data_IF_070889142273
#
_entry.id   IF_070889142273
#
_cell.length_a   1.000
_cell.length_b   1.000
_cell.length_c   1.000
_cell.angle_alpha   90.00
_cell.angle_beta   90.00
_cell.angle_gamma   90.00
#
_symmetry.space_group_name_H-M   'P 1'
#
loop_
_entity.id
_entity.type
_entity.pdbx_description
1 polymer ?
#
# COMPACT_ATOMS: atom_id res chain seq x y z
N UNK A 1 33.68 -11.04 2.99
CA UNK A 1 33.23 -9.83 2.66
C UNK A 1 33.26 -8.98 3.97
N UNK A 2 33.67 -7.85 3.94
CA UNK A 2 33.21 -6.74 4.97
C UNK A 2 32.32 -6.76 5.50
N UNK A 3 31.93 -7.24 6.71
CA UNK A 3 30.30 -7.07 7.40
C UNK A 3 29.90 -5.99 7.50
N UNK A 4 28.88 -5.77 6.52
CA UNK A 4 27.87 -4.00 6.81
C UNK A 4 27.01 -4.24 8.34
N UNK A 5 27.66 -3.61 8.76
CA UNK A 5 26.17 -3.45 9.82
C UNK A 5 25.41 -2.24 9.03
N UNK A 6 23.93 -3.93 9.18
CA UNK A 6 23.00 -2.81 8.97
C UNK A 6 22.08 -2.08 9.63
N UNK A 7 21.05 -1.12 10.01
CA UNK A 7 20.71 -0.36 11.15
C UNK A 7 18.90 -0.04 10.80
N UNK A 8 18.16 0.05 11.49
CA UNK A 8 16.98 0.68 11.24
C UNK A 8 17.36 2.05 11.59
N UNK A 9 16.58 2.89 10.50
CA UNK A 9 17.00 4.70 10.54
C UNK A 9 15.65 5.13 10.80
N UNK A 10 14.83 5.04 10.42
CA UNK A 10 13.56 5.36 10.17
C UNK A 10 12.56 4.13 10.32
N UNK A 11 10.97 4.67 11.11
CA UNK A 11 10.17 3.38 10.94
C UNK A 11 8.75 4.51 10.38
N UNK A 12 7.47 4.03 10.15
CA UNK A 12 6.60 4.22 10.07
C UNK A 12 4.92 3.31 9.36
N UNK A 13 4.12 3.40 10.17
CA UNK A 13 2.86 2.48 10.47
C UNK A 13 1.67 3.52 10.03
N UNK A 14 0.78 2.64 9.21
CA UNK A 14 -0.55 2.95 8.74
C UNK A 14 -1.34 2.10 9.29
N UNK A 15 -2.04 2.12 10.30
CA UNK A 15 -2.67 0.53 11.09
C UNK A 15 -4.21 1.36 11.48
N UNK A 16 -5.10 0.20 12.36
CA UNK A 16 -5.96 0.46 12.94
C UNK A 16 -6.42 1.49 14.46
N UNK A 17 -4.95 1.46 14.62
CA UNK A 17 -4.88 2.06 15.85
C UNK A 17 -3.67 3.29 16.24
N UNK A 18 -3.50 3.79 14.60
CA UNK A 18 -2.61 4.74 14.71
C UNK A 18 -1.87 5.01 13.16
N UNK A 19 -1.67 6.29 13.07
CA UNK A 19 -1.23 6.76 11.33
C UNK A 19 0.38 7.47 11.73
N UNK A 20 1.14 6.54 11.94
CA UNK A 20 2.66 7.17 12.09
C UNK A 20 2.87 6.17 13.22
N UNK A 21 4.54 5.95 13.30
CA UNK A 21 4.82 5.15 14.30
C UNK A 21 4.52 5.78 15.91
N UNK A 22 4.81 6.57 16.07
CA UNK A 22 4.52 7.13 17.41
C UNK A 22 3.00 7.30 18.11
N UNK A 23 2.12 7.50 17.09
CA UNK A 23 0.77 7.19 17.61
C UNK A 23 0.27 5.81 17.63
N UNK A 24 1.33 4.74 16.69
CA UNK A 24 0.66 3.49 16.86
C UNK A 24 0.88 3.06 18.37
N UNK A 25 2.31 3.22 18.36
CA UNK A 25 3.14 2.63 19.78
C UNK A 25 2.69 3.26 21.02
N UNK A 26 2.38 5.09 20.95
CA UNK A 26 1.08 4.94 21.59
C UNK A 26 0.14 4.48 22.41
N UNK A 27 -0.80 4.10 21.46
CA UNK A 27 -2.06 3.41 21.92
C UNK A 27 -1.73 1.87 21.89
N UNK A 28 -1.01 1.29 21.33
CA UNK A 28 -0.33 -0.02 21.58
C UNK A 28 -0.04 -0.08 23.46
N UNK A 29 0.52 0.82 23.91
CA UNK A 29 1.27 0.89 25.25
C UNK A 29 -0.08 1.09 26.15
N UNK A 30 -0.96 1.86 25.76
CA UNK A 30 -2.36 2.22 25.85
C UNK A 30 -3.39 0.37 26.22
N UNK A 31 -3.07 -0.87 25.62
CA UNK A 31 -3.66 -1.26 25.35
C UNK A 31 -5.12 -1.27 24.41
N UNK A 32 -4.96 -0.02 23.12
CA UNK A 32 -5.80 0.12 22.60
C UNK A 32 -6.08 -1.10 21.31
N UNK A 33 -7.34 -0.91 21.13
CA UNK A 33 -8.08 -2.52 20.08
C UNK A 33 -8.16 -1.55 18.80
N UNK A 34 -8.05 -1.60 17.81
CA UNK A 34 -8.60 -1.94 16.72
C UNK A 34 -9.33 -2.51 15.74
N UNK A 35 -9.61 -3.53 16.83
CA UNK A 35 -10.73 -4.71 16.38
C UNK A 35 -12.40 -4.47 16.86
N UNK A 36 -13.16 -4.07 15.82
CA UNK A 36 -14.16 -3.15 15.63
C UNK A 36 -15.20 -3.85 14.63
N UNK A 37 -16.51 -3.21 15.19
CA UNK A 37 -17.51 -3.90 13.98
C UNK A 37 -17.15 -3.01 12.86
N UNK A 38 -17.21 -3.83 11.40
CA UNK A 38 -17.19 -3.29 10.00
C UNK A 38 -18.18 -2.51 9.80
N UNK A 39 -19.39 -1.89 10.67
CA UNK A 39 -20.41 -0.99 10.21
C UNK A 39 -19.67 0.08 9.80
N UNK A 40 -18.49 0.84 11.05
CA UNK A 40 -17.92 2.10 11.08
C UNK A 40 -16.92 2.13 9.95
N UNK A 41 -16.29 1.45 9.10
CA UNK A 41 -15.43 1.07 8.02
C UNK A 41 -15.96 2.43 6.79
N UNK A 42 -14.74 2.67 6.30
CA UNK A 42 -14.76 4.06 4.94
C UNK A 42 -13.86 3.70 4.15
N UNK A 43 -13.43 1.66 3.69
CA UNK A 43 -12.59 1.85 2.96
C UNK A 43 -13.60 1.52 1.82
N UNK A 44 -14.69 1.65 1.40
CA UNK A 44 -15.69 1.18 0.32
C UNK A 44 -15.97 -0.05 0.46
N UNK A 45 -15.72 -0.67 1.69
CA UNK A 45 -16.10 -2.77 1.99
C UNK A 45 -17.20 -2.92 2.10
N UNK A 46 -18.26 -3.60 2.07
CA UNK A 46 -19.27 -4.25 2.49
C UNK A 46 -19.47 -3.84 4.17
N UNK A 47 -20.95 -3.34 4.25
CA UNK A 47 -21.31 -2.80 5.70
C UNK A 47 -22.29 -3.98 6.31
N UNK A 48 -22.71 -4.12 7.27
CA UNK A 48 -24.29 -4.94 8.16
C UNK A 48 -25.15 -4.53 7.89
N UNK A 49 -25.87 -5.79 7.06
CA UNK A 49 -27.01 -5.26 6.47
C UNK A 49 -28.22 -4.76 7.99
N UNK A 50 -28.62 -3.28 7.34
CA UNK A 50 -29.26 -2.75 8.37
C UNK A 50 -30.93 -3.61 7.96
N UNK A 51 -31.16 -3.64 9.71
CA UNK A 51 -32.96 -4.29 9.85
C UNK A 51 -33.19 -5.94 9.35
N UNK A 52 -31.88 -6.83 8.81
CA UNK A 52 -31.72 -8.10 8.91
C UNK A 52 -31.55 -8.45 10.09
N UNK A 53 -31.41 -9.89 10.69
CA UNK A 53 -30.47 -11.01 11.42
C UNK A 53 -29.30 -10.77 10.58
N UNK A 54 -28.36 -10.19 11.46
CA UNK A 54 -26.77 -10.42 10.83
C UNK A 54 -26.62 -12.17 10.74
N UNK A 55 -26.08 -12.17 9.11
CA UNK A 55 -25.92 -13.51 8.93
C UNK A 55 -24.42 -13.44 8.89
N UNK A 56 -23.87 -13.95 10.25
CA UNK A 56 -22.09 -13.89 10.08
C UNK A 56 -21.70 -13.04 11.48
N UNK A 57 -20.14 -12.79 11.07
CA UNK A 57 -19.31 -12.17 12.14
C UNK A 57 -18.81 -10.83 11.38
N UNK A 58 -19.27 -9.40 11.69
CA UNK A 58 -18.43 -8.32 10.91
C UNK A 58 -17.63 -7.37 11.85
N UNK A 59 -16.93 -8.52 12.32
CA UNK A 59 -15.42 -7.76 12.86
C UNK A 59 -14.01 -7.63 12.12
N UNK A 60 -13.73 -6.46 12.44
CA UNK A 60 -12.21 -6.74 11.82
C UNK A 60 -11.79 -5.38 12.12
N UNK A 61 -10.58 -4.99 12.01
CA UNK A 61 -9.52 -3.87 12.02
C UNK A 61 -9.52 -2.62 10.94
N UNK A 62 -10.59 -2.15 10.58
CA UNK A 62 -10.32 -1.05 9.44
C UNK A 62 -9.45 0.05 10.01
N UNK A 63 -8.59 0.78 8.99
CA UNK A 63 -8.01 2.06 9.26
C UNK A 63 -9.06 2.57 8.70
N UNK A 64 -9.64 4.02 9.67
CA UNK A 64 -10.67 4.57 9.73
C UNK A 64 -10.55 6.23 9.75
N UNK A 65 -10.77 6.80 8.89
CA UNK A 65 -10.64 8.43 8.60
C UNK A 65 -9.33 8.23 7.83
N UNK A 66 -9.08 7.39 7.19
CA UNK A 66 -7.86 7.98 6.08
C UNK A 66 -7.90 8.68 5.09
N UNK A 67 -7.70 9.60 4.76
CA UNK A 67 -7.52 10.64 3.27
C UNK A 67 -6.42 10.47 3.02
N UNK A 68 -6.19 9.77 1.93
CA UNK A 68 -4.51 9.54 1.10
C UNK A 68 -4.98 10.89 0.65
N UNK A 69 -5.54 11.98 -0.09
CA UNK A 69 -4.90 13.80 -0.74
C UNK A 69 -4.28 14.43 0.36
N UNK A 70 -4.03 13.69 1.55
CA UNK A 70 -3.37 14.51 2.78
C UNK A 70 -2.03 15.04 2.29
N UNK A 71 -1.90 13.25 1.81
CA UNK A 71 -0.44 12.77 2.10
C UNK A 71 0.12 12.55 0.67
N UNK A 72 -0.64 11.86 -0.40
CA UNK A 72 0.07 11.93 -1.65
C UNK A 72 -0.31 12.89 -2.48
N UNK A 73 1.46 13.51 -2.95
CA UNK A 73 1.96 14.24 -3.86
C UNK A 73 2.30 13.52 -4.73
N UNK A 74 2.35 13.78 -6.38
CA UNK A 74 1.71 14.56 -6.96
C UNK A 74 0.14 14.04 -6.23
N UNK A 75 -1.56 14.59 -6.73
CA UNK A 75 -2.91 13.84 -6.06
C UNK A 75 -2.91 13.38 -7.70
N UNK A 76 -2.37 13.56 -8.95
CA UNK A 76 -2.66 12.32 -10.07
C UNK A 76 -2.15 11.35 -9.60
N UNK A 77 -1.16 11.07 -8.86
CA UNK A 77 -1.18 9.77 -8.63
C UNK A 77 -1.94 8.68 -8.07
N UNK A 78 -2.87 9.55 -6.70
CA UNK A 78 -3.84 8.63 -6.34
C UNK A 78 -5.02 8.34 -7.43
N UNK A 79 -5.11 8.65 -8.40
CA UNK A 79 -6.39 7.87 -10.07
C UNK A 79 -5.21 6.26 -10.12
N UNK A 80 -4.03 6.25 -9.86
CA UNK A 80 -3.46 4.85 -9.98
C UNK A 80 -3.10 3.71 -8.91
N UNK A 81 -3.97 4.32 -7.59
CA UNK A 81 -3.29 4.31 -6.57
C UNK A 81 -4.80 3.17 -5.65
N UNK A 82 -4.60 2.08 -5.73
CA UNK A 82 -6.01 1.38 -4.34
C UNK A 82 -5.53 1.85 -3.04
N UNK A 83 -6.53 1.42 -1.92
CA UNK A 83 -6.01 2.68 -0.58
C UNK A 83 -4.80 1.80 0.21
N UNK A 84 -4.55 0.28 -0.27
CA UNK A 84 -3.46 -0.30 0.11
C UNK A 84 -2.55 0.46 -0.11
N UNK A 85 -2.30 0.74 -1.37
CA UNK A 85 -1.00 1.32 -1.95
C UNK A 85 -0.75 2.59 -1.44
N UNK A 86 -1.73 3.75 -1.07
CA UNK A 86 -1.67 4.76 -0.74
C UNK A 86 -1.29 4.93 0.87
N UNK A 87 -1.94 3.84 1.42
CA UNK A 87 -1.59 3.61 3.09
C UNK A 87 0.02 3.47 3.03
N UNK A 88 0.76 2.07 2.02
CA UNK A 88 2.16 1.69 2.00
C UNK A 88 2.73 2.77 1.92
N UNK A 89 2.48 3.91 0.68
CA UNK A 89 3.35 5.02 0.36
C UNK A 89 3.23 5.79 1.17
N UNK A 90 2.09 6.05 2.19
CA UNK A 90 1.88 6.94 3.28
C UNK A 90 3.17 6.64 4.58
N UNK A 91 2.78 5.61 5.21
CA UNK A 91 3.61 4.86 5.99
C UNK A 91 5.49 4.67 5.94
N UNK A 92 5.61 4.47 4.58
CA UNK A 92 6.97 4.90 3.85
C UNK A 92 7.49 6.48 3.75
N UNK A 93 6.54 7.20 3.23
CA UNK A 93 7.13 9.46 3.55
C UNK A 93 7.55 9.02 5.21
N UNK A 94 6.36 8.59 5.71
CA UNK A 94 6.33 8.29 7.35
C UNK A 94 7.29 8.16 7.75
N UNK A 95 8.24 7.09 7.73
CA UNK A 95 9.48 6.49 7.86
C UNK A 95 10.35 7.07 6.97
N UNK A 96 10.69 7.64 6.30
CA UNK A 96 11.47 8.65 5.70
C UNK A 96 12.13 9.93 6.55
N UNK A 97 10.86 10.37 6.65
CA UNK A 97 10.94 11.17 7.55
C UNK A 97 11.18 11.75 9.11
N UNK A 98 10.82 10.64 9.72
CA UNK A 98 11.44 9.36 11.16
C UNK A 98 12.77 9.83 10.67
N UNK A 99 13.82 9.32 9.84
CA UNK A 99 15.16 8.22 9.41
C UNK A 99 15.98 10.10 9.72
N UNK A 100 15.18 11.62 9.02
CA UNK A 100 15.63 12.74 8.88
C UNK A 100 15.84 12.85 7.48
N UNK A 101 15.52 11.88 6.05
CA UNK A 101 16.12 11.35 5.42
C UNK A 101 15.22 12.04 4.20
N UNK A 102 13.80 13.35 4.22
CA UNK A 102 13.63 13.70 3.26
C UNK A 102 14.24 14.49 2.14
N UNK A 103 14.70 15.34 3.15
CA UNK A 103 16.12 16.68 2.58
C UNK A 103 16.98 16.04 1.51
N UNK A 104 17.07 14.71 1.53
CA UNK A 104 18.26 14.05 1.34
C UNK A 104 18.17 13.18 -0.16
N UNK A 105 16.79 12.23 -0.38
CA UNK A 105 16.89 11.76 -1.56
C UNK A 105 16.66 12.70 -2.41
N UNK A 106 17.15 11.84 -3.90
CA UNK A 106 17.04 12.72 -5.44
C UNK A 106 15.95 13.35 -5.58
N UNK A 107 14.40 13.05 -4.97
CA UNK A 107 13.46 13.75 -5.66
C UNK A 107 12.72 14.67 -4.65
N UNK A 108 14.00 15.25 -3.46
CA UNK A 108 13.25 16.28 -2.99
C UNK A 108 13.53 17.51 -3.76
N UNK A 109 12.70 18.50 -4.36
CA UNK A 109 12.66 19.22 -4.95
C UNK A 109 13.70 20.69 -4.68
N UNK A 110 14.61 20.58 -5.37
CA UNK A 110 15.88 21.76 -5.23
C UNK A 110 15.11 22.86 -5.62
N UNK A 111 14.16 23.24 -5.16
CA UNK A 111 13.79 24.84 -5.45
C UNK A 111 14.74 25.48 -4.65
N UNK A 112 15.51 25.43 -3.61
CA UNK A 112 16.34 26.48 -3.08
C UNK A 112 17.32 26.39 -3.68
N UNK A 113 18.03 27.22 -4.66
CA UNK A 113 19.42 27.86 -4.44
C UNK A 113 19.91 28.22 -3.88
N UNK A 114 19.68 27.80 -2.25
CA UNK A 114 19.84 27.92 -0.99
C UNK A 114 19.99 26.95 -0.08
N UNK A 115 20.56 25.75 -0.73
CA UNK A 115 21.48 24.89 0.36
C UNK A 115 22.70 25.55 0.41
N UNK A 116 22.68 26.05 1.57
CA UNK A 116 23.92 26.42 2.12
C UNK A 116 24.73 24.88 1.89
N UNK A 117 25.61 24.80 1.61
CA UNK A 117 26.69 23.88 1.19
C UNK A 117 26.84 22.86 2.41
N UNK A 118 26.01 22.24 3.21
CA UNK A 118 27.12 21.27 4.22
C UNK A 118 27.50 20.31 3.18
N UNK A 119 28.91 20.44 2.93
CA UNK A 119 29.35 19.41 2.02
C UNK A 119 29.98 17.75 3.00
N UNK A 120 28.80 18.16 4.23
CA UNK A 120 29.00 16.80 5.55
C UNK A 120 27.14 16.12 5.23
N UNK A 121 26.89 16.91 4.59
CA UNK A 121 25.46 16.16 4.22
C UNK A 121 25.10 15.23 3.29
N UNK A 122 24.68 13.89 3.87
CA UNK A 122 24.62 12.54 3.13
C UNK A 122 23.78 12.80 2.17
N UNK A 123 24.51 12.04 1.04
CA UNK A 123 24.00 12.11 -0.46
C UNK A 123 23.42 10.65 -0.87
N UNK A 124 22.55 10.52 -1.38
CA UNK A 124 22.49 9.68 -2.08
C UNK A 124 22.14 9.23 -3.71
N UNK A 125 23.05 8.39 -4.21
CA UNK A 125 22.84 8.51 -5.89
C UNK A 125 21.28 7.83 -6.07
N UNK A 126 20.52 7.71 -7.07
CA UNK A 126 19.40 6.95 -7.52
C UNK A 126 19.69 5.60 -7.63
N UNK A 127 20.33 5.16 -8.06
CA UNK A 127 21.22 3.54 -8.20
C UNK A 127 21.20 3.26 -6.44
N UNK A 128 21.93 3.74 -5.76
CA UNK A 128 22.14 2.90 -4.57
C UNK A 128 20.61 2.84 -3.77
N UNK A 129 19.71 3.31 -3.75
CA UNK A 129 17.91 3.79 -3.18
C UNK A 129 17.82 2.13 -3.63
N UNK A 130 17.41 0.86 -2.72
CA UNK A 130 16.52 0.09 -3.28
C UNK A 130 15.18 0.24 -2.45
N UNK A 131 13.76 -0.15 -3.09
CA UNK A 131 12.91 -0.61 -2.49
C UNK A 131 12.23 -2.04 -2.50
N UNK A 132 12.09 -2.58 -1.54
CA UNK A 132 11.30 -3.96 -1.50
C UNK A 132 10.34 -4.17 -0.20
N UNK A 133 9.10 -4.24 -0.94
CA UNK A 133 7.99 -4.51 -0.51
C UNK A 133 6.94 -6.05 -0.21
N UNK A 134 6.77 -6.40 1.10
CA UNK A 134 5.79 -7.01 1.40
C UNK A 134 4.56 -6.88 0.44
N UNK A 135 3.85 -7.85 -0.24
CA UNK A 135 2.04 -7.43 -0.65
C UNK A 135 1.71 -8.44 -0.30
N UNK A 136 0.14 -8.25 0.42
CA UNK A 136 -1.42 -8.86 -0.10
C UNK A 136 -1.41 -8.60 -1.35
N UNK A 137 -2.36 -10.20 -2.04
CA UNK A 137 -3.49 -9.49 -3.38
C UNK A 137 -4.02 -8.66 -2.92
N UNK A 138 -4.14 -7.07 -3.93
CA UNK A 138 -4.64 -6.12 -3.71
C UNK A 138 -5.51 -6.26 -5.02
N UNK A 139 -7.14 -6.34 -4.02
CA UNK A 139 -8.35 -6.78 -5.11
C UNK A 139 -9.05 -5.38 -5.37
N UNK A 140 -9.38 -4.62 -6.40
CA UNK A 140 -10.94 -3.96 -6.79
C UNK A 140 -12.04 -4.06 -6.14
N UNK A 141 -12.82 -3.36 -5.45
CA UNK A 141 -14.29 -3.46 -5.35
C UNK A 141 -15.20 -4.40 -6.81
N UNK A 142 -15.83 -5.25 -6.21
CA UNK A 142 -16.52 -6.17 -7.55
C UNK A 142 -17.18 -4.96 -7.83
N UNK A 143 -17.76 -3.57 -7.32
CA UNK A 143 -18.75 -2.70 -7.90
C UNK A 143 -17.86 -2.60 -9.26
N UNK A 144 -16.53 -2.28 -8.76
CA UNK A 144 -15.51 -1.82 -10.51
C UNK A 144 -15.88 -2.51 -11.44
N UNK A 145 -16.13 -3.76 -11.77
CA UNK A 145 -17.08 -4.55 -12.98
C UNK A 145 -18.08 -4.64 -13.02
N UNK A 146 -19.03 -4.70 -12.43
CA UNK A 146 -20.31 -4.50 -11.68
C UNK A 146 -21.43 -4.21 -13.36
N UNK A 147 -20.88 -2.91 -13.80
CA UNK A 147 -21.81 -2.86 -15.09
C UNK A 147 -21.37 -3.43 -16.49
N UNK A 148 -19.97 -3.89 -16.23
CA UNK A 148 -19.49 -5.20 -17.02
C UNK A 148 -20.12 -6.09 -17.41
N UNK A 149 -20.21 -6.46 -16.10
CA UNK A 149 -20.71 -7.94 -15.67
C UNK A 149 -22.83 -8.10 -16.12
N UNK A 150 -23.42 -6.79 -16.22
CA UNK A 150 -24.58 -6.48 -16.03
C UNK A 150 -24.82 -6.44 -17.78
N UNK A 151 -24.01 -5.69 -18.69
CA UNK A 151 -24.00 -5.76 -20.00
C UNK A 151 -23.60 -7.25 -20.45
N UNK A 152 -23.05 -8.21 -19.68
CA UNK A 152 -23.22 -9.39 -20.37
C UNK A 152 -24.58 -10.65 -20.43
N UNK A 153 -25.60 -10.24 -19.29
CA UNK A 153 -26.76 -10.59 -18.89
C UNK A 153 -27.51 -10.39 -20.56
N UNK A 154 -28.43 -12.02 -20.63
CA UNK A 154 -29.54 -11.73 -21.19
C UNK A 154 -30.60 -11.62 -20.68
N UNK A 155 -31.94 -10.95 -21.56
CA UNK A 155 -33.18 -11.10 -21.15
C UNK A 155 -33.46 -11.74 -19.97
N UNK A 156 -32.92 -13.33 -19.90
CA UNK A 156 -33.53 -14.43 -19.06
C UNK A 156 -32.73 -13.98 -17.60
N UNK A 157 -31.70 -13.01 -17.62
CA UNK A 157 -30.43 -12.51 -16.67
C UNK A 157 -29.15 -14.41 -16.58
N UNK A 158 -28.95 -14.76 -17.66
CA UNK A 158 -28.42 -16.12 -17.85
C UNK A 158 -27.00 -14.48 -18.66
N UNK A 159 -25.38 -15.59 -18.21
CA UNK A 159 -24.61 -14.98 -18.76
C UNK A 159 -23.93 -15.04 -20.09
N UNK A 160 -24.04 -14.35 -21.23
CA UNK A 160 -23.09 -14.30 -22.06
C UNK A 160 -21.60 -13.83 -22.20
N UNK A 161 -20.56 -14.77 -21.75
CA UNK A 161 -19.41 -14.55 -21.48
C UNK A 161 -18.34 -14.09 -23.08
N UNK A 162 -19.25 -14.09 -24.32
CA UNK A 162 -19.10 -13.69 -25.27
C UNK A 162 -18.82 -12.01 -25.60
N UNK A 163 -19.64 -11.15 -24.73
CA UNK A 163 -19.72 -10.08 -24.76
C UNK A 163 -18.82 -9.14 -23.96
N UNK A 164 -18.07 -10.06 -22.90
CA UNK A 164 -17.34 -9.26 -21.77
C UNK A 164 -16.35 -8.32 -22.75
N UNK A 165 -15.54 -9.00 -23.60
CA UNK A 165 -14.44 -8.17 -23.86
C UNK A 165 -15.06 -6.62 -24.16
N UNK A 166 -16.15 -6.35 -25.48
CA UNK A 166 -16.87 -5.62 -25.49
C UNK A 166 -17.16 -4.58 -24.23
N UNK A 167 -17.72 -5.37 -23.86
CA UNK A 167 -18.50 -4.57 -22.37
C UNK A 167 -17.35 -3.59 -21.58
N UNK A 168 -16.18 -4.87 -20.90
CA UNK A 168 -15.25 -4.70 -20.02
C UNK A 168 -14.52 -3.08 -21.10
N UNK A 169 -14.19 -3.21 -22.23
CA UNK A 169 -13.47 -1.88 -22.88
C UNK A 169 -14.21 -0.70 -23.05
N UNK A 170 -15.51 -0.74 -22.51
CA UNK A 170 -16.24 0.40 -22.95
C UNK A 170 -16.32 1.30 -21.18
N UNK A 171 -16.58 0.37 -20.68
CA UNK A 171 -16.83 0.31 -18.59
C UNK A 171 -15.97 0.62 -17.95
N UNK A 172 -14.83 -0.38 -18.12
CA UNK A 172 -13.91 -0.31 -17.30
C UNK A 172 -12.52 0.71 -17.69
N UNK A 173 -11.90 1.32 -16.30
CA UNK A 173 -11.05 2.51 -16.19
C UNK A 173 -9.55 1.51 -16.91
N UNK A 174 -9.47 1.62 -18.18
CA UNK A 174 -7.95 0.68 -18.72
C UNK A 174 -6.88 0.98 -17.94
N UNK A 175 -6.36 2.01 -16.41
CA UNK A 175 -5.53 1.55 -15.63
C UNK A 175 -6.02 0.93 -14.83
N UNK A 176 -6.99 0.36 -14.34
CA UNK A 176 -7.89 0.01 -12.99
C UNK A 176 -7.19 -1.23 -12.88
N UNK A 177 -6.72 -1.93 -13.86
CA UNK A 177 -5.55 -3.16 -13.68
C UNK A 177 -4.29 -3.01 -12.89
N UNK A 178 -3.47 -1.75 -13.09
CA UNK A 178 -2.37 -0.99 -12.69
C UNK A 178 -2.20 -0.74 -11.09
N UNK A 179 -4.34 0.26 -10.70
CA UNK A 179 -4.48 0.51 -9.44
C UNK A 179 -4.16 -0.52 -8.52
N UNK A 180 -4.43 -2.17 -8.63
CA UNK A 180 -3.80 -3.12 -8.06
C UNK A 180 -3.53 -4.14 -8.30
N UNK A 181 -2.07 -3.86 -8.82
CA UNK A 181 -1.00 -4.57 -8.77
C UNK A 181 -0.16 -4.30 -7.60
N UNK A 182 0.48 -5.83 -7.08
CA UNK A 182 1.21 -6.24 -5.59
C UNK A 182 2.38 -5.08 -5.43
N UNK A 183 2.79 -4.59 -6.59
CA UNK A 183 4.16 -4.16 -7.22
C UNK A 183 4.17 -3.05 -6.69
N UNK A 184 2.93 -2.79 -7.08
CA UNK A 184 2.53 -0.93 -7.30
C UNK A 184 3.18 0.18 -5.55
N UNK A 185 3.01 -0.32 -4.56
CA UNK A 185 3.42 -0.06 -3.32
C UNK A 185 5.49 0.18 -2.83
N UNK A 186 5.77 -0.59 -3.80
CA UNK A 186 7.29 -0.34 -4.33
C UNK A 186 7.70 0.62 -4.95
N UNK A 187 6.58 0.28 -6.16
CA UNK A 187 6.87 1.46 -7.67
C UNK A 187 6.70 2.68 -6.85
N UNK A 188 5.62 2.60 -6.50
CA UNK A 188 5.32 4.73 -6.29
C UNK A 188 6.41 5.13 -5.06
N UNK A 189 6.54 4.28 -4.16
CA UNK A 189 7.63 4.79 -2.77
C UNK A 189 8.80 5.06 -4.01
N UNK A 190 9.26 4.15 -4.52
CA UNK A 190 10.28 4.62 -5.52
C UNK A 190 10.49 5.68 -6.65
N UNK A 191 9.25 5.87 -7.07
CA UNK A 191 9.31 6.59 -7.99
C UNK A 191 9.23 8.23 -7.05
N UNK A 192 8.77 8.54 -6.14
CA UNK A 192 8.47 9.50 -5.30
C UNK A 192 9.69 9.64 -4.40
N UNK A 193 11.01 8.84 -4.35
CA UNK A 193 12.13 9.32 -3.69
C UNK A 193 13.52 8.94 -5.18
N UNK A 194 13.14 9.12 -6.43
CA UNK A 194 13.72 8.71 -7.56
C UNK A 194 14.91 7.43 -6.65
N UNK A 195 14.30 6.18 -6.60
CA UNK A 195 15.05 5.65 -6.19
C UNK A 195 15.33 4.45 -7.44
N UNK A 196 16.72 4.27 -8.12
CA UNK A 196 17.05 3.16 -9.47
C UNK A 196 18.05 1.92 -8.85
N UNK A 197 17.78 1.49 -7.34
CA UNK A 197 18.51 0.68 -7.01
C UNK A 197 17.68 -1.00 -7.24
N UNK A 198 17.87 -1.85 -6.42
CA UNK A 198 16.99 -3.35 -6.42
C UNK A 198 15.13 -2.12 -6.02
N UNK A 199 14.43 -2.61 -7.16
CA UNK A 199 13.22 -2.88 -6.84
C UNK A 199 12.38 -4.23 -7.11
N UNK A 200 11.89 -4.54 -5.85
CA UNK A 200 11.13 -6.06 -5.85
C UNK A 200 10.07 -5.65 -4.51
N UNK A 201 9.24 -6.69 -5.01
CA UNK A 201 7.71 -7.81 -4.23
C UNK A 201 7.92 -8.69 -4.23
N UNK A 202 7.05 -9.17 -2.94
CA UNK A 202 7.16 -10.56 -2.45
C UNK A 202 5.57 -10.75 -2.14
N UNK A 203 5.15 -11.67 -2.13
CA UNK A 203 3.49 -11.98 -2.19
C UNK A 203 3.88 -12.86 -1.95
N UNK A 204 4.13 -13.18 -0.42
CA UNK A 204 4.01 -14.86 0.39
C UNK A 204 3.00 -14.77 1.40
N UNK A 205 1.95 -14.08 1.14
CA UNK A 205 0.64 -13.74 2.77
C UNK A 205 1.59 -13.24 3.50
N UNK A 206 1.00 -13.90 5.55
CA UNK A 206 1.53 -13.35 6.39
C UNK A 206 3.12 -13.46 6.72
N UNK A 207 3.63 -14.20 5.64
CA UNK A 207 5.28 -13.91 5.68
C UNK A 207 5.88 -12.71 4.89
N UNK A 208 5.20 -12.37 3.69
CA UNK A 208 5.65 -10.86 2.77
C UNK A 208 6.24 -10.58 3.67
N UNK A 209 6.02 -9.27 4.81
CA UNK A 209 6.56 -8.26 5.41
C UNK A 209 8.09 -8.71 5.43
N UNK A 210 7.86 -9.86 6.48
CA UNK A 210 9.32 -10.34 6.82
C UNK A 210 10.50 -10.88 5.61
N UNK A 211 9.84 -11.42 4.78
CA UNK A 211 10.97 -11.97 3.78
C UNK A 211 10.91 -11.27 3.08
N UNK A 212 10.08 -9.47 3.12
CA UNK A 212 11.15 -8.63 2.06
C UNK A 212 11.97 -7.67 2.68
N UNK A 213 11.97 -7.68 4.34
CA UNK A 213 12.60 -7.44 5.34
C UNK A 213 13.84 -8.16 5.57
N UNK A 214 13.99 -9.35 4.89
CA UNK A 214 15.45 -9.94 4.79
C UNK A 214 15.59 -9.98 3.14
N UNK A 215 15.53 -9.91 2.38
CA UNK A 215 15.19 -9.58 0.49
C UNK A 215 16.34 -7.89 0.45
N UNK A 216 15.52 -7.29 1.32
CA UNK A 216 16.44 -5.68 1.65
C UNK A 216 18.08 -5.99 2.62
N UNK A 217 17.51 -6.96 3.79
CA UNK A 217 18.91 -6.78 4.25
C UNK A 217 19.81 -7.73 3.35
N UNK A 218 19.63 -9.01 2.31
CA UNK A 218 20.53 -9.29 1.24
C UNK A 218 21.13 -8.15 0.39
N UNK A 219 19.89 -7.36 -0.11
CA UNK A 219 20.37 -7.01 -1.04
C UNK A 219 21.82 -5.93 -0.54
N UNK A 220 21.65 -4.74 1.32
CA UNK A 220 22.54 -4.11 1.66
C UNK A 220 24.01 -4.86 1.77
N UNK A 221 23.91 -6.53 2.28
CA UNK A 221 24.88 -7.28 2.45
C UNK A 221 26.05 -7.44 1.38
N UNK A 222 25.32 -7.45 0.34
CA UNK A 222 25.60 -7.96 -0.98
C UNK A 222 26.32 -6.63 -1.44
N UNK A 223 25.99 -5.11 -0.54
CA UNK A 223 26.55 -4.01 -1.20
C UNK A 223 25.95 -4.03 -2.72
N UNK A 224 24.58 -4.10 -3.04
CA UNK A 224 23.75 -3.87 -4.28
C UNK A 224 23.08 -2.63 -4.01
N UNK A 225 23.04 -2.26 -2.88
CA UNK A 225 22.64 -0.84 -1.90
C UNK A 225 22.86 -0.48 -0.79
N UNK A 226 23.05 1.15 -0.54
CA UNK A 226 22.95 1.56 0.19
C UNK A 226 22.27 1.62 1.57
N UNK A 227 21.12 2.05 0.77
CA UNK A 227 19.55 2.81 1.92
C UNK A 227 19.01 1.43 1.02
N UNK A 228 17.71 1.06 1.62
CA UNK A 228 16.69 0.59 1.29
C UNK A 228 15.12 0.72 1.94
N UNK A 229 14.06 0.94 1.46
CA UNK A 229 12.81 1.35 1.85
C UNK A 229 12.30 0.11 1.81
N UNK A 230 11.81 -0.62 3.44
CA UNK A 230 11.30 -2.03 2.93
C UNK A 230 10.06 -2.06 4.22
N UNK A 231 8.97 -2.57 3.63
CA UNK A 231 7.33 -2.45 4.34
C UNK A 231 7.15 -3.86 3.85
N UNK A 232 5.58 -3.54 4.24
CA UNK A 232 4.44 -4.48 3.75
C UNK A 232 3.25 -3.80 3.62
N UNK A 233 1.99 -3.78 2.81
CA UNK A 233 1.13 -3.71 2.44
C UNK A 233 -0.37 -4.88 2.34
N UNK A 234 -1.53 -4.49 2.66
CA UNK A 234 -2.31 -5.68 2.48
C UNK A 234 -3.34 -5.10 3.66
N UNK A 235 -4.59 -5.73 2.75
CA UNK A 235 -6.29 -5.94 3.79
C UNK A 235 -6.60 -6.99 3.57
N UNK A 236 -7.09 -7.93 4.61
CA UNK A 236 -7.85 -9.09 4.87
C UNK A 236 -9.79 -9.04 4.88
N UNK A 237 -9.69 -7.34 4.65
CA UNK A 237 -11.45 -6.94 4.86
C UNK A 237 -11.93 -7.03 3.32
N UNK A 238 -11.02 -6.87 2.76
CA UNK A 238 -11.58 -6.38 1.16
C UNK A 238 -12.68 -7.71 0.88
N UNK A 239 -13.37 -7.17 0.05
CA UNK A 239 -14.86 -7.67 -0.17
C UNK A 239 -14.96 -9.45 -1.19
N UNK A 240 -13.54 -8.92 -1.91
CA UNK A 240 -13.35 -9.24 -3.17
C UNK A 240 -12.58 -10.75 -2.80
N UNK A 241 -11.94 -10.15 -1.97
CA UNK A 241 -10.71 -11.42 -0.97
C UNK A 241 -11.74 -12.52 -0.28
N UNK A 242 -12.74 -11.79 0.57
CA UNK A 242 -13.86 -12.59 1.83
C UNK A 242 -14.71 -13.46 0.30
N UNK A 243 -15.03 -12.92 -0.36
CA UNK A 243 -15.09 -13.64 -1.04
C UNK A 243 -14.71 -15.27 -2.00
N UNK A 244 -13.50 -14.79 -2.15
CA UNK A 244 -12.88 -15.60 -3.03
C UNK A 244 -12.12 -17.14 -1.45
N UNK A 245 -12.20 -17.10 -0.68
CA UNK A 245 -11.85 -17.04 0.95
C UNK A 245 -13.03 -17.90 1.10
N UNK A 246 -14.35 -18.03 0.69
CA UNK A 246 -15.36 -17.72 1.22
C UNK A 246 -15.57 -17.40 3.26
N UNK A 247 -14.98 -16.63 3.37
CA UNK A 247 -14.88 -15.62 4.36
C UNK A 247 -15.86 -14.79 4.83
N UNK A 248 -16.68 -14.93 3.91
CA UNK A 248 -18.01 -14.16 3.77
C UNK A 248 -18.41 -14.69 5.49
N UNK A 249 -19.35 -12.80 5.69
CA UNK A 249 -19.60 -12.98 6.92
C UNK A 249 -21.31 -14.08 6.87
#
# INVERSE_FOLDING_TARGET
>A
MPEHRIVITGAGVASAIGLGHQDFFAALLRGDSGVRSLADRDDDGPTPPSGRENDGLWIGAPIVGFDGKQFVKPRKALKVMSREIQLAYVASMMAIEDAGLDSVFPAAESDTDSAASDDNAVKFAPKDIGTVFGSEMLYGPPTELAEAFQKCLDDDGAMDESRFGEAAMRSVMPLWMLKYLPNMPACHVGIAINAHGPNNTLVLGDTSGPAALDEAISCLTRGIATCMISGAAGTRINATRLNYRNDLP
#
